data_IF_222833549898
#
_entry.id   IF_222833549898
#
_cell.length_a   1.000
_cell.length_b   1.000
_cell.length_c   1.000
_cell.angle_alpha   90.00
_cell.angle_beta   90.00
_cell.angle_gamma   90.00
#
_symmetry.space_group_name_H-M   'P 1'
#
loop_
_entity.id
_entity.type
_entity.pdbx_description
1 polymer ?
#
# COMPACT_ATOMS: atom_id res chain seq x y z
N UNK A 1 -10.12 -12.15 4.94
CA UNK A 1 -11.38 -12.38 4.08
C UNK A 1 -11.31 -13.13 2.38
N UNK A 2 -9.94 -13.15 1.49
CA UNK A 2 -9.63 -14.09 1.04
C UNK A 2 -9.96 -15.79 1.35
N UNK A 3 -9.45 -16.28 2.42
CA UNK A 3 -9.40 -17.48 2.68
C UNK A 3 -10.96 -18.11 3.60
N UNK A 4 -11.83 -17.02 3.92
CA UNK A 4 -13.28 -16.91 3.84
C UNK A 4 -13.72 -17.29 2.50
N UNK A 5 -13.51 -16.52 1.36
CA UNK A 5 -13.89 -16.60 -0.07
C UNK A 5 -13.86 -18.00 -0.59
N UNK A 6 -12.45 -18.41 -0.75
CA UNK A 6 -11.83 -19.91 -1.19
C UNK A 6 -12.53 -20.61 -0.21
N UNK A 7 -12.62 -20.91 0.85
CA UNK A 7 -13.04 -21.85 1.88
C UNK A 7 -14.34 -21.51 1.67
N UNK A 8 -15.55 -20.79 0.80
CA UNK A 8 -16.70 -21.22 1.40
C UNK A 8 -17.15 -22.11 0.09
N UNK A 9 -16.92 -22.03 -1.22
CA UNK A 9 -16.95 -22.85 -2.13
C UNK A 9 -16.92 -24.62 -1.71
N UNK A 10 -16.26 -24.82 -1.15
CA UNK A 10 -15.52 -26.44 -0.18
C UNK A 10 -15.60 -26.67 0.87
N UNK A 11 -15.23 -25.97 2.00
CA UNK A 11 -15.07 -26.39 3.21
C UNK A 11 -15.67 -25.08 4.26
N UNK A 12 -16.85 -25.38 4.55
CA UNK A 12 -17.80 -24.59 5.21
C UNK A 12 -17.19 -24.34 6.62
N UNK A 13 -16.73 -25.53 7.39
CA UNK A 13 -15.84 -25.30 8.52
C UNK A 13 -14.60 -24.46 8.90
N UNK A 14 -13.70 -24.46 7.59
CA UNK A 14 -12.72 -23.81 7.12
C UNK A 14 -13.26 -22.24 7.02
N UNK A 15 -14.03 -22.14 6.29
CA UNK A 15 -14.73 -20.87 6.27
C UNK A 15 -15.59 -19.92 7.00
N UNK A 16 -16.18 -20.47 8.16
CA UNK A 16 -16.17 -20.00 9.02
C UNK A 16 -15.14 -19.63 10.00
N UNK A 17 -14.19 -20.76 10.04
CA UNK A 17 -13.10 -20.46 11.27
C UNK A 17 -12.77 -19.13 10.42
N UNK A 18 -12.05 -18.94 9.44
CA UNK A 18 -11.84 -17.65 8.35
C UNK A 18 -12.47 -16.02 8.57
N UNK A 19 -14.16 -16.61 8.51
CA UNK A 19 -14.86 -15.74 8.51
C UNK A 19 -15.11 -14.67 10.17
N UNK A 20 -15.02 -15.94 11.28
CA UNK A 20 -14.75 -15.08 12.86
C UNK A 20 -13.59 -14.83 12.94
N UNK A 21 -12.34 -15.11 12.27
CA UNK A 21 -11.24 -14.20 12.54
C UNK A 21 -10.98 -12.65 12.22
N UNK A 22 -11.70 -12.94 10.51
CA UNK A 22 -12.13 -11.65 9.79
C UNK A 22 -12.92 -10.86 10.75
N UNK A 23 -13.82 -10.95 11.31
CA UNK A 23 -14.75 -9.96 11.79
C UNK A 23 -14.03 -9.64 13.35
N UNK A 24 -13.03 -10.75 14.09
CA UNK A 24 -12.52 -10.39 15.49
C UNK A 24 -11.65 -9.30 14.68
N UNK A 25 -10.98 -9.31 14.27
CA UNK A 25 -9.31 -8.73 13.75
C UNK A 25 -9.68 -7.87 13.35
N UNK A 26 -10.60 -7.38 12.57
CA UNK A 26 -11.14 -6.14 10.94
C UNK A 26 -11.94 -5.98 11.45
N UNK A 27 -12.92 -5.55 12.74
CA UNK A 27 -14.62 -5.38 12.87
C UNK A 27 -15.16 -4.62 12.18
N UNK A 28 -14.09 -3.11 11.68
CA UNK A 28 -14.94 -1.90 10.99
C UNK A 28 -14.21 -2.14 9.80
N UNK A 29 -13.34 -3.01 8.75
CA UNK A 29 -13.53 -3.67 7.69
C UNK A 29 -14.12 -3.68 6.34
N UNK A 30 -14.40 -3.31 5.58
CA UNK A 30 -15.03 -3.48 4.07
C UNK A 30 -15.32 -4.69 4.25
N UNK A 31 -14.50 -5.62 4.16
CA UNK A 31 -14.32 -7.17 3.99
C UNK A 31 -15.49 -7.64 5.50
N UNK A 32 -15.19 -7.26 6.27
CA UNK A 32 -16.30 -7.86 7.70
C UNK A 32 -17.70 -7.44 7.54
N UNK A 33 -17.70 -6.26 6.73
CA UNK A 33 -19.33 -5.50 6.31
C UNK A 33 -19.47 -6.48 5.08
N UNK A 34 -18.89 -7.28 4.42
CA UNK A 34 -19.17 -8.03 3.15
C UNK A 34 -19.58 -9.37 3.60
N UNK A 35 -19.09 -9.71 4.72
CA UNK A 35 -19.00 -11.20 5.34
C UNK A 35 -20.23 -11.63 5.79
N UNK A 36 -20.90 -10.13 7.03
CA UNK A 36 -21.73 -9.84 7.71
C UNK A 36 -23.28 -9.60 6.62
N UNK A 37 -22.82 -9.08 5.78
CA UNK A 37 -24.05 -9.16 4.96
C UNK A 37 -24.15 -9.08 3.41
N UNK A 38 -23.97 -10.86 3.37
CA UNK A 38 -23.79 -10.94 1.64
C UNK A 38 -24.19 -10.45 0.38
N UNK A 39 -25.66 -10.50 1.16
CA UNK A 39 -26.85 -10.05 0.10
C UNK A 39 -26.73 -8.34 -0.11
N UNK A 40 -26.18 -7.67 1.00
CA UNK A 40 -25.94 -6.20 0.62
C UNK A 40 -25.25 -5.88 -0.45
N UNK A 41 -23.94 -7.18 -0.81
CA UNK A 41 -22.91 -6.60 -1.70
C UNK A 41 -23.24 -7.43 -3.12
N UNK A 42 -24.39 -8.26 -3.27
CA UNK A 42 -24.72 -8.24 -4.25
C UNK A 42 -25.57 -7.68 -5.36
N UNK A 43 -25.90 -6.30 -4.63
CA UNK A 43 -26.74 -5.40 -5.49
C UNK A 43 -25.79 -4.74 -5.71
N UNK A 44 -24.25 -4.36 -5.79
CA UNK A 44 -23.64 -3.69 -6.42
C UNK A 44 -22.02 -4.06 -7.52
N UNK A 45 -22.24 -5.30 -8.28
CA UNK A 45 -21.36 -5.30 -8.90
C UNK A 45 -20.80 -4.43 -9.32
N UNK A 46 -21.22 -3.08 -9.94
CA UNK A 46 -20.50 -1.53 -9.70
C UNK A 46 -19.64 -1.09 -8.32
N UNK A 47 -19.54 -2.00 -7.41
CA UNK A 47 -18.82 -1.54 -6.27
C UNK A 47 -17.69 -2.18 -6.00
N UNK A 48 -17.92 -3.67 -6.51
CA UNK A 48 -16.26 -4.96 -6.76
C UNK A 48 -15.58 -4.04 -8.14
N UNK A 49 -16.24 -3.36 -8.23
CA UNK A 49 -14.90 -2.44 -9.26
C UNK A 49 -14.65 -0.92 -9.27
N UNK A 50 -15.40 -0.92 -7.91
CA UNK A 50 -14.79 0.45 -7.33
C UNK A 50 -13.22 0.46 -7.20
N UNK A 51 -12.66 1.90 -7.78
CA UNK A 51 -11.04 2.23 -7.59
C UNK A 51 -10.48 1.86 -6.64
N UNK A 52 -11.65 2.39 -5.09
CA UNK A 52 -11.29 1.90 -3.96
C UNK A 52 -10.74 0.09 -3.51
N UNK A 53 -12.03 -0.54 -4.15
CA UNK A 53 -11.85 -1.78 -3.81
C UNK A 53 -10.81 -2.41 -4.83
N UNK A 54 -10.40 -1.99 -5.84
CA UNK A 54 -9.28 -2.66 -6.62
C UNK A 54 -7.97 -2.26 -5.93
N UNK A 55 -8.02 -1.02 -5.61
CA UNK A 55 -6.38 -0.64 -4.34
C UNK A 55 -6.13 -1.66 -3.27
N UNK A 56 -7.37 -1.96 -2.65
CA UNK A 56 -7.26 -3.18 -1.35
C UNK A 56 -6.87 -4.15 -1.89
N UNK A 57 -7.85 -4.89 -2.82
CA UNK A 57 -6.94 -5.97 -3.39
C UNK A 57 -5.94 -6.29 -4.03
N UNK A 58 -5.38 -5.04 -4.75
CA UNK A 58 -4.04 -4.97 -5.49
C UNK A 58 -2.67 -4.75 -3.88
N UNK A 59 -3.25 -4.10 -3.20
CA UNK A 59 -2.41 -3.95 -1.66
C UNK A 59 -2.75 -5.14 -0.83
N UNK A 60 -3.61 -6.18 -1.02
CA UNK A 60 -3.70 -7.58 -0.39
C UNK A 60 -2.78 -8.35 -0.95
N UNK A 61 -3.12 -8.50 -1.90
CA UNK A 61 -1.53 -9.35 -2.58
C UNK A 61 -0.46 -8.90 -2.42
N UNK A 62 0.04 -7.66 -2.11
CA UNK A 62 1.43 -7.32 -1.76
C UNK A 62 1.62 -7.33 -0.36
N UNK A 63 0.90 -7.45 0.54
CA UNK A 63 0.90 -7.68 1.82
C UNK A 63 1.15 -9.25 2.32
N UNK A 64 0.68 -10.10 1.44
CA UNK A 64 1.04 -11.70 1.45
C UNK A 64 1.81 -12.02 -0.21
N UNK A 65 2.72 -11.06 -0.26
CA UNK A 65 4.00 -11.08 -0.97
C UNK A 65 3.58 -11.80 -2.63
N UNK A 66 2.55 -11.36 -3.29
CA UNK A 66 2.45 -12.12 -4.23
C UNK A 66 2.13 -10.68 -5.12
N UNK A 67 3.58 -10.48 -5.34
CA UNK A 67 4.14 -9.23 -6.26
C UNK A 67 3.43 -9.34 -7.47
N UNK A 68 3.63 -10.21 -8.43
CA UNK A 68 2.94 -10.32 -10.05
C UNK A 68 1.54 -9.97 -9.77
N UNK A 69 0.83 -10.39 -9.25
CA UNK A 69 -0.45 -10.46 -9.01
C UNK A 69 -0.94 -9.01 -8.83
N UNK A 70 -0.21 -8.91 -7.43
CA UNK A 70 -0.58 -6.75 -7.01
C UNK A 70 0.02 -5.82 -8.23
N UNK A 71 1.10 -5.98 -8.66
CA UNK A 71 1.87 -5.58 -10.14
C UNK A 71 0.47 -5.72 -11.20
N UNK A 72 0.58 -6.84 -11.74
CA UNK A 72 -0.69 -6.59 -12.55
C UNK A 72 -1.81 -5.54 -12.50
N UNK A 73 -2.34 -6.44 -10.94
CA UNK A 73 -3.65 -5.39 -10.80
C UNK A 73 -3.73 -4.31 -10.25
N UNK A 74 -2.72 -3.54 -9.95
CA UNK A 74 -2.03 -2.03 -9.90
C UNK A 74 -2.00 -1.18 -11.37
N UNK A 75 -1.41 -2.42 -12.17
CA UNK A 75 -1.22 -1.40 -13.75
C UNK A 75 -2.46 -1.42 -14.69
N UNK A 76 -3.80 -2.43 -14.50
CA UNK A 76 -4.69 -2.56 -14.84
C UNK A 76 -5.70 -0.88 -13.93
N UNK A 77 -5.75 -1.15 -12.92
CA UNK A 77 -6.11 0.03 -12.42
C UNK A 77 -5.79 1.58 -12.73
N UNK A 78 -4.24 1.48 -12.83
CA UNK A 78 -3.77 3.05 -13.51
C UNK A 78 -4.34 3.26 -14.74
N UNK A 79 -4.23 2.16 -15.53
CA UNK A 79 -4.93 2.57 -17.17
C UNK A 79 -6.81 2.66 -17.13
N UNK A 80 -7.37 2.02 -15.89
CA UNK A 80 -8.67 1.96 -15.57
C UNK A 80 -9.58 3.01 -15.44
N UNK A 81 -8.31 3.92 -14.54
CA UNK A 81 -8.83 5.20 -13.64
C UNK A 81 -8.23 6.25 -13.83
N UNK A 82 -7.62 6.43 -14.99
CA UNK A 82 -6.59 7.09 -15.50
C UNK A 82 -6.93 8.70 -14.89
N UNK A 83 -8.22 9.36 -15.21
CA UNK A 83 -8.47 10.89 -14.30
C UNK A 83 -8.77 10.94 -13.10
N UNK A 84 -8.60 9.83 -12.43
CA UNK A 84 -9.63 9.75 -10.75
C UNK A 84 -7.84 9.68 -9.70
N UNK A 85 -8.70 10.94 -8.53
CA UNK A 85 -8.12 10.72 -7.83
C UNK A 85 -7.31 9.69 -6.90
N UNK A 86 -7.51 8.52 -7.11
CA UNK A 86 -7.05 7.79 -6.58
C UNK A 86 -5.55 7.14 -7.19
N UNK A 87 -5.24 7.43 -8.69
CA UNK A 87 -4.30 7.21 -8.82
C UNK A 87 -2.88 7.54 -8.59
N UNK A 88 -2.56 8.39 -7.76
CA UNK A 88 -1.54 8.66 -7.12
C UNK A 88 -1.09 7.37 -6.10
N UNK A 89 -2.03 6.68 -5.56
CA UNK A 89 -1.81 6.12 -4.96
C UNK A 89 -1.79 4.70 -5.43
N UNK A 90 -2.08 4.07 -6.88
CA UNK A 90 -2.05 3.27 -7.11
C UNK A 90 -0.53 3.44 -7.62
N UNK A 91 0.33 4.37 -8.02
CA UNK A 91 1.47 4.56 -8.71
C UNK A 91 2.30 4.79 -7.57
N UNK A 92 2.26 5.08 -5.96
CA UNK A 92 2.67 5.03 -4.86
C UNK A 92 2.51 3.62 -4.48
N UNK A 93 1.41 2.94 -4.67
CA UNK A 93 1.45 1.25 -4.34
C UNK A 93 2.47 0.61 -5.74
N UNK A 94 2.43 1.12 -6.66
CA UNK A 94 3.69 0.37 -7.79
C UNK A 94 4.90 0.18 -7.56
N UNK A 95 5.46 1.54 -6.61
CA UNK A 95 6.82 1.87 -6.66
C UNK A 95 7.27 0.85 -5.03
N UNK A 96 6.45 0.55 -4.32
CA UNK A 96 6.31 -0.34 -3.10
C UNK A 96 6.63 -1.82 -3.65
N UNK A 97 5.90 -2.26 -4.62
CA UNK A 97 5.96 -3.69 -5.33
C UNK A 97 7.09 -3.69 -6.43
N UNK A 98 7.62 -2.74 -7.09
CA UNK A 98 8.68 -2.96 -7.62
C UNK A 98 10.11 -2.77 -6.65
N UNK A 99 9.95 -1.80 -5.56
CA UNK A 99 11.00 -2.34 -4.60
C UNK A 99 11.36 -4.05 -4.30
N UNK A 100 10.37 -4.12 -4.03
CA UNK A 100 10.28 -6.08 -3.81
C UNK A 100 11.31 -6.71 -4.85
N UNK A 101 10.28 -6.64 -5.98
CA UNK A 101 10.24 -7.39 -7.34
C UNK A 101 11.94 -7.09 -8.05
N UNK A 102 12.42 -5.53 -8.34
CA UNK A 102 13.88 -5.14 -9.02
C UNK A 102 14.53 -4.50 -8.11
N UNK A 103 13.75 -4.17 -6.63
CA UNK A 103 15.31 -3.47 -6.02
C UNK A 103 15.14 -2.31 -5.71
N UNK A 104 16.16 -1.32 -5.49
CA UNK A 104 16.27 0.11 -4.91
C UNK A 104 16.68 1.38 -6.31
N UNK A 105 17.16 0.86 -7.27
CA UNK A 105 17.04 1.69 -8.22
C UNK A 105 15.80 1.63 -8.85
N UNK A 106 14.72 0.73 -9.31
CA UNK A 106 13.80 0.60 -9.92
C UNK A 106 12.47 1.70 -8.97
N UNK A 107 12.77 1.35 -7.35
CA UNK A 107 12.15 1.78 -6.62
C UNK A 107 12.62 3.53 -6.69
N UNK A 108 13.40 4.01 -7.00
CA UNK A 108 13.99 5.29 -6.61
C UNK A 108 13.19 6.18 -7.91
N UNK A 109 13.72 5.25 -9.43
CA UNK A 109 12.36 5.72 -10.30
C UNK A 109 11.16 5.57 -10.21
N UNK A 110 10.58 5.33 -9.65
CA UNK A 110 9.39 4.85 -9.27
C UNK A 110 8.47 5.74 -8.80
N UNK A 111 9.38 5.98 -7.21
CA UNK A 111 9.00 7.28 -6.35
C UNK A 111 9.66 8.44 -6.70
N UNK A 112 10.19 8.95 -7.65
CA UNK A 112 11.00 10.27 -8.58
C UNK A 112 9.57 10.15 -9.69
N UNK A 113 9.38 9.38 -10.50
CA UNK A 113 8.10 9.54 -11.55
C UNK A 113 6.79 9.96 -10.46
N UNK A 114 6.17 9.72 -9.24
CA UNK A 114 5.12 9.64 -8.39
C UNK A 114 5.31 11.31 -8.17
N UNK A 115 6.51 11.63 -7.42
CA UNK A 115 6.92 13.04 -6.77
C UNK A 115 6.48 14.35 -7.76
N UNK A 116 6.89 13.77 -9.01
CA UNK A 116 6.51 14.53 -10.48
C UNK A 116 6.02 14.93 -10.80
N UNK A 117 5.05 13.70 -11.05
CA UNK A 117 3.63 13.39 -11.53
C UNK A 117 2.76 14.39 -10.50
N UNK A 118 2.91 13.99 -9.40
CA UNK A 118 1.44 14.22 -8.37
C UNK A 118 2.12 15.13 -7.24
N UNK A 119 2.56 16.19 -7.60
CA UNK A 119 3.44 17.04 -6.25
C UNK A 119 2.56 17.57 -5.47
N UNK A 120 1.67 17.36 -5.22
CA UNK A 120 -0.07 18.19 -4.66
C UNK A 120 -0.15 17.58 -4.03
N UNK A 121 -0.60 16.09 -3.80
CA UNK A 121 -0.80 15.20 -3.40
C UNK A 121 -0.18 14.81 -2.12
N UNK A 122 -1.12 13.57 -1.42
CA UNK A 122 -0.09 13.16 0.06
C UNK A 122 1.11 12.19 -0.31
N UNK A 123 0.57 11.32 -1.55
CA UNK A 123 1.38 10.39 -2.18
C UNK A 123 2.66 10.94 -2.86
N UNK A 124 2.74 11.69 -3.65
CA UNK A 124 3.41 12.84 -4.06
C UNK A 124 4.74 13.51 -2.71
N UNK A 125 3.94 13.90 -1.56
CA UNK A 125 4.54 14.57 -0.78
C UNK A 125 5.38 13.51 0.30
N UNK A 126 4.36 11.89 -0.01
CA UNK A 126 5.11 11.00 0.75
C UNK A 126 6.50 10.36 0.00
N UNK A 127 6.28 10.28 -1.43
CA UNK A 127 7.82 10.27 -2.39
C UNK A 127 8.73 11.22 -2.07
N UNK A 128 8.42 12.03 -2.22
CA UNK A 128 9.51 13.46 -1.84
C UNK A 128 10.15 12.46 -0.87
N UNK A 129 9.98 12.92 0.52
CA UNK A 129 10.32 12.30 2.09
C UNK A 129 11.16 11.03 1.43
N UNK A 130 10.55 10.17 0.89
CA UNK A 130 11.14 8.82 1.12
C UNK A 130 12.80 9.18 0.17
N UNK A 131 12.53 9.76 -0.74
CA UNK A 131 14.03 9.96 -1.78
C UNK A 131 14.41 10.92 -1.13
N UNK A 132 14.33 11.74 -0.01
CA UNK A 132 14.93 12.39 0.71
C UNK A 132 15.85 11.59 1.76
N UNK A 133 15.29 10.77 2.11
CA UNK A 133 15.96 9.92 3.34
C UNK A 133 16.52 8.70 2.95
N UNK A 134 16.55 8.07 1.43
CA UNK A 134 17.26 7.34 0.84
C UNK A 134 18.97 8.18 0.22
N UNK A 135 18.93 9.59 -0.06
CA UNK A 135 19.98 10.25 -0.37
C UNK A 135 20.72 10.85 0.57
N UNK A 136 20.09 11.27 1.89
CA UNK A 136 21.25 11.30 3.35
C UNK A 136 21.56 10.44 3.54
N UNK A 137 23.40 10.23 3.55
CA UNK A 137 24.12 9.47 4.61
C UNK A 137 23.55 9.65 5.50
N UNK A 138 23.22 8.57 6.10
CA UNK A 138 22.87 8.30 7.85
C UNK A 138 24.17 9.15 8.54
N UNK A 139 24.44 9.97 8.67
CA UNK A 139 25.63 10.83 9.05
C UNK A 139 25.31 10.57 11.17
N UNK A 140 26.11 9.72 11.50
CA UNK A 140 25.93 9.80 12.82
C UNK A 140 26.75 10.88 13.43
N UNK A 141 27.54 11.90 12.77
CA UNK A 141 28.39 12.40 13.46
C UNK A 141 27.70 14.22 13.64
N UNK A 142 26.36 14.05 13.81
CA UNK A 142 26.25 15.79 14.09
C UNK A 142 26.05 15.86 15.47
N UNK A 143 26.28 15.02 16.55
CA UNK A 143 26.16 15.01 18.18
C UNK A 143 26.64 15.72 19.07
N UNK A 144 28.31 15.62 17.98
CA UNK A 144 29.81 15.81 18.73
C UNK A 144 30.13 16.95 17.98
N UNK A 145 29.57 18.34 18.32
CA UNK A 145 29.81 19.49 18.28
C UNK A 145 29.19 20.87 18.97
N UNK A 146 28.16 20.71 19.95
CA UNK A 146 27.37 21.42 20.44
C UNK A 146 28.27 21.55 22.06
N UNK A 147 28.65 20.19 22.80
CA UNK A 147 29.91 20.52 23.87
C UNK A 147 30.86 20.66 23.79
N UNK A 148 31.41 21.97 23.67
CA UNK A 148 32.70 22.53 24.10
C UNK A 148 32.71 23.40 23.89
N UNK A 149 32.79 25.13 24.08
CA UNK A 149 33.53 26.10 24.28
C UNK A 149 34.55 26.25 24.76
N UNK A 150 35.82 26.53 24.07
CA UNK A 150 37.44 27.42 24.08
C UNK A 150 37.65 27.32 25.64
N UNK A 151 38.39 26.57 26.14
CA UNK A 151 40.02 27.21 26.24
C UNK A 151 40.09 28.42 26.92
N UNK A 152 40.67 28.00 28.25
CA UNK A 152 41.45 28.93 29.12
C UNK A 152 42.75 28.28 29.91
N UNK A 153 43.59 27.93 29.51
CA UNK A 153 45.02 28.91 29.63
C UNK A 153 45.11 29.27 31.38
N UNK A 154 45.68 28.83 32.04
CA UNK A 154 47.02 29.09 32.92
C UNK A 154 47.37 28.09 33.85
#
# INVERSE_FOLDING_TARGET
YHLYKIYSEFDVTMSNKYKDEVVKNYPDSRYTTIIMNPEKVLLSDEEDNSPEAVYEDAFCDYDYEYYDNALSKTEKAIEQFEDLPIIPKFELLKAFILMKMQGKEAFKDALSYVSLSYPNTEEGKHAVKILESMSSPSNPDETIKSITPQTKEE
#
